data_IF_437133995194
#
_entry.id   IF_437133995194
#
_cell.length_a   1.000
_cell.length_b   1.000
_cell.length_c   1.000
_cell.angle_alpha   90.00
_cell.angle_beta   90.00
_cell.angle_gamma   90.00
#
_symmetry.space_group_name_H-M   'P 1'
#
loop_
_entity.id
_entity.type
_entity.pdbx_description
1 polymer ?
#
# COMPACT_ATOMS: atom_id res chain seq x y z
N UNK A 1 64.80 17.02 -19.99
CA UNK A 1 64.48 17.12 -18.69
C UNK A 1 63.66 18.49 -18.90
N UNK A 2 61.83 17.62 -18.51
CA UNK A 2 61.15 18.63 -18.02
C UNK A 2 59.98 17.88 -17.84
N UNK A 3 60.19 17.15 -15.89
CA UNK A 3 58.94 16.17 -15.58
C UNK A 3 58.49 17.12 -14.30
N UNK A 4 57.92 18.19 -14.20
CA UNK A 4 57.46 18.50 -12.98
C UNK A 4 56.12 19.42 -13.31
N UNK A 5 55.08 19.53 -13.99
CA UNK A 5 54.22 20.64 -14.72
C UNK A 5 52.68 19.49 -14.33
N UNK A 6 52.86 18.82 -14.77
CA UNK A 6 51.60 17.42 -14.81
C UNK A 6 50.83 16.73 -13.82
N UNK A 7 51.73 17.08 -12.35
CA UNK A 7 51.11 16.35 -11.29
C UNK A 7 49.93 17.20 -10.41
N UNK A 8 49.99 18.62 -10.82
CA UNK A 8 48.76 19.42 -10.12
C UNK A 8 47.29 19.37 -11.13
N UNK A 9 47.29 18.85 -12.00
CA UNK A 9 46.02 18.62 -12.87
C UNK A 9 45.58 17.19 -12.77
N UNK A 10 45.98 16.66 -11.60
CA UNK A 10 45.19 14.80 -11.81
C UNK A 10 44.69 15.23 -10.35
N UNK A 11 45.17 16.11 -9.24
CA UNK A 11 44.31 16.53 -8.02
C UNK A 11 43.27 16.98 -8.18
N UNK A 12 43.10 18.12 -9.30
CA UNK A 12 41.90 18.83 -9.22
C UNK A 12 40.51 18.14 -10.11
N UNK A 13 40.60 16.91 -10.37
CA UNK A 13 39.61 16.10 -10.92
C UNK A 13 38.59 15.40 -10.49
N UNK A 14 38.54 15.17 -9.19
CA UNK A 14 37.95 14.11 -8.14
C UNK A 14 37.20 15.22 -7.36
N UNK A 15 37.03 16.46 -7.14
CA UNK A 15 35.97 17.06 -6.40
C UNK A 15 34.43 16.73 -7.29
N UNK A 16 33.84 15.49 -7.02
CA UNK A 16 32.44 15.02 -7.42
C UNK A 16 32.04 16.54 -5.90
N UNK A 17 31.19 17.64 -6.30
CA UNK A 17 30.60 18.29 -5.44
C UNK A 17 28.95 17.47 -5.26
N UNK A 18 28.87 16.75 -4.54
CA UNK A 18 27.64 16.61 -3.93
C UNK A 18 27.01 17.45 -3.56
N UNK A 19 26.55 17.98 -4.19
CA UNK A 19 25.27 19.07 -4.37
C UNK A 19 24.35 17.92 -2.74
N UNK A 20 24.94 18.44 -1.97
CA UNK A 20 24.24 18.35 -0.63
C UNK A 20 22.81 19.23 -0.72
N UNK A 21 21.44 18.83 -1.41
CA UNK A 21 20.54 19.49 -1.14
C UNK A 21 20.47 20.49 -0.10
N UNK A 22 20.62 21.52 0.54
CA UNK A 22 20.42 21.92 1.57
C UNK A 22 18.87 21.60 2.30
N UNK A 23 18.53 20.34 3.22
CA UNK A 23 17.64 20.46 3.39
C UNK A 23 16.72 21.50 4.16
N UNK A 24 15.67 21.88 3.22
CA UNK A 24 14.73 22.88 3.44
C UNK A 24 13.68 22.54 4.19
N UNK A 25 13.37 23.05 5.83
CA UNK A 25 12.21 22.57 6.27
C UNK A 25 10.79 23.21 5.66
N UNK A 26 10.90 24.27 5.19
CA UNK A 26 10.28 25.33 4.55
C UNK A 26 8.95 24.68 3.48
N UNK A 27 10.21 24.30 2.59
CA UNK A 27 8.99 23.25 1.95
C UNK A 27 8.37 22.07 2.12
N UNK A 28 8.22 21.45 3.56
CA UNK A 28 7.34 20.78 3.90
C UNK A 28 6.70 21.02 5.17
N UNK A 29 6.78 22.60 5.63
CA UNK A 29 5.91 23.01 6.86
C UNK A 29 4.84 23.22 6.73
N UNK A 30 4.17 23.57 5.73
CA UNK A 30 3.00 23.39 5.44
C UNK A 30 2.26 22.58 4.02
N UNK A 31 0.82 21.96 4.43
CA UNK A 31 0.08 21.39 2.99
C UNK A 31 -1.22 21.97 2.80
N UNK A 32 -1.51 22.44 1.82
CA UNK A 32 -2.53 23.49 1.87
C UNK A 32 -3.93 22.78 1.97
N UNK A 33 -5.05 23.09 2.13
CA UNK A 33 -6.38 22.04 2.39
C UNK A 33 -6.66 22.30 1.05
N UNK A 34 -7.13 20.94 0.82
CA UNK A 34 -7.97 20.81 -0.46
C UNK A 34 -9.41 20.18 -0.39
N UNK A 35 -9.93 20.94 -0.64
CA UNK A 35 -11.64 21.15 -0.71
C UNK A 35 -12.90 21.19 -1.55
N UNK A 36 -13.64 20.06 -1.89
CA UNK A 36 -14.04 19.10 -1.44
C UNK A 36 -13.64 17.59 -1.11
N UNK A 37 -13.95 16.94 -0.87
CA UNK A 37 -13.60 15.22 -1.10
C UNK A 37 -14.05 14.65 -2.43
N UNK A 38 -13.37 14.62 -3.74
CA UNK A 38 -13.58 14.42 -4.69
C UNK A 38 -15.11 13.35 -4.96
N UNK A 39 -16.02 13.32 -5.54
CA UNK A 39 -16.93 12.65 -5.81
C UNK A 39 -16.17 11.40 -6.52
N UNK A 40 -16.59 9.99 -6.27
CA UNK A 40 -16.26 8.49 -7.01
C UNK A 40 -17.13 8.76 -8.16
N UNK A 41 -16.33 8.53 -9.57
CA UNK A 41 -17.22 8.95 -10.84
C UNK A 41 -17.07 7.30 -11.56
N UNK A 42 -16.11 6.50 -11.02
CA UNK A 42 -15.95 5.38 -11.27
C UNK A 42 -15.34 4.63 -12.53
N UNK A 43 -14.82 5.61 -13.21
CA UNK A 43 -13.76 5.33 -14.30
C UNK A 43 -13.08 4.07 -14.09
N UNK A 44 -13.39 3.21 -15.07
CA UNK A 44 -12.55 1.67 -14.72
C UNK A 44 -13.19 0.79 -13.79
N UNK A 45 -14.03 0.81 -12.79
CA UNK A 45 -14.85 0.57 -11.68
C UNK A 45 -15.73 0.01 -11.94
N UNK A 46 -16.90 0.91 -13.24
CA UNK A 46 -18.31 1.56 -13.50
C UNK A 46 -19.64 0.36 -12.94
N UNK A 47 -18.67 -1.10 -12.80
CA UNK A 47 -19.72 -2.19 -12.55
C UNK A 47 -19.87 -2.26 -10.77
N UNK A 48 -18.67 -2.10 -9.85
CA UNK A 48 -18.63 -1.80 -8.83
C UNK A 48 -19.52 -1.24 -7.97
N UNK A 49 -19.00 0.45 -9.16
CA UNK A 49 -20.00 1.25 -8.78
C UNK A 49 -21.37 1.17 -8.24
N UNK A 50 -21.85 0.64 -9.34
CA UNK A 50 -23.34 0.09 -9.54
C UNK A 50 -23.84 -1.02 -8.53
N UNK A 51 -23.28 -1.70 -8.16
CA UNK A 51 -23.35 -2.83 -7.32
C UNK A 51 -22.70 -2.11 -5.69
N UNK A 52 -22.40 -1.02 -5.23
CA UNK A 52 -21.82 -0.70 -3.92
C UNK A 52 -23.19 0.61 -3.74
N UNK A 53 -23.21 1.33 -5.03
CA UNK A 53 -24.49 2.06 -4.68
C UNK A 53 -26.00 1.45 -4.28
N UNK A 54 -25.85 -0.23 -4.87
CA UNK A 54 -27.04 -0.67 -4.85
C UNK A 54 -27.43 -1.37 -3.24
N UNK A 55 -26.20 -1.61 -2.72
CA UNK A 55 -26.07 -1.43 -1.28
C UNK A 55 -26.05 -1.01 -0.67
N UNK A 56 -24.75 0.15 -0.94
CA UNK A 56 -25.24 1.30 0.42
C UNK A 56 -27.18 2.22 0.08
N UNK A 57 -27.61 1.96 -1.12
CA UNK A 57 -28.75 2.60 -0.87
C UNK A 57 -29.89 1.74 -0.05
N UNK A 58 -29.46 0.92 0.62
CA UNK A 58 -30.76 -0.22 1.49
C UNK A 58 -29.63 0.20 3.03
N UNK A 59 -29.14 0.81 2.75
CA UNK A 59 -28.57 0.48 4.67
C UNK A 59 -28.81 1.88 5.45
N UNK A 60 -29.04 1.55 6.58
CA UNK A 60 -29.25 2.82 7.63
C UNK A 60 -28.35 3.69 7.80
N UNK A 61 -28.46 5.03 8.26
CA UNK A 61 -27.35 5.84 8.83
C UNK A 61 -26.40 5.08 9.61
N UNK A 62 -26.94 4.37 10.40
CA UNK A 62 -25.94 3.97 11.49
C UNK A 62 -25.29 2.78 11.12
N UNK A 63 -25.65 2.02 10.24
CA UNK A 63 -25.31 0.91 9.65
C UNK A 63 -24.00 1.68 8.68
N UNK A 64 -24.34 2.24 8.27
CA UNK A 64 -23.41 3.58 7.11
C UNK A 64 -21.96 3.67 8.11
N UNK A 65 -22.21 4.63 9.51
CA UNK A 65 -21.57 4.86 10.33
C UNK A 65 -20.70 3.99 10.80
N UNK A 66 -21.23 2.68 10.74
CA UNK A 66 -20.49 1.07 11.53
C UNK A 66 -19.61 0.82 10.19
N UNK A 67 -20.40 0.81 9.00
CA UNK A 67 -19.08 0.29 7.62
C UNK A 67 -17.66 1.09 7.90
N UNK A 68 -17.48 2.17 8.53
CA UNK A 68 -16.71 3.24 8.40
C UNK A 68 -15.88 2.88 9.77
N UNK A 69 -16.16 2.26 10.71
CA UNK A 69 -15.90 2.09 12.50
C UNK A 69 -15.30 0.84 12.23
N UNK A 70 -13.87 0.59 13.29
CA UNK A 70 -13.30 -0.38 13.37
C UNK A 70 -14.31 -1.36 14.81
N UNK A 71 -14.22 -2.56 14.30
CA UNK A 71 -15.13 -3.53 15.66
C UNK A 71 -13.59 -4.49 16.02
N UNK A 72 -13.89 -5.19 16.92
CA UNK A 72 -13.04 -6.23 17.57
C UNK A 72 -13.27 -7.23 16.82
N UNK A 73 -12.06 -8.21 16.37
CA UNK A 73 -12.74 -8.94 15.77
C UNK A 73 -11.29 -10.31 15.94
N UNK A 74 -11.09 -10.79 15.16
CA UNK A 74 -9.64 -11.98 14.93
C UNK A 74 -9.03 -11.31 14.23
N UNK A 75 -9.08 -10.57 13.50
CA UNK A 75 -7.91 -9.51 12.09
C UNK A 75 -7.62 -8.66 13.05
N UNK A 76 -6.28 -8.06 12.17
CA UNK A 76 -5.68 -7.05 12.96
C UNK A 76 -6.73 -5.88 12.72
N UNK A 77 -7.44 -5.89 11.54
CA UNK A 77 -8.43 -4.50 11.49
C UNK A 77 -9.70 -5.57 10.82
N UNK A 78 -10.85 -5.12 11.70
CA UNK A 78 -12.49 -5.41 11.10
C UNK A 78 -13.66 -4.72 10.84
N UNK A 79 -13.93 -5.07 10.33
CA UNK A 79 -15.40 -4.43 10.26
C UNK A 79 -16.44 -4.92 10.20
N UNK A 80 -17.81 -4.91 11.77
CA UNK A 80 -18.43 -5.46 12.39
C UNK A 80 -19.92 -6.30 11.15
N UNK A 81 -20.10 -7.12 10.91
CA UNK A 81 -21.09 -7.72 10.09
C UNK A 81 -22.61 -6.94 10.34
N UNK A 82 -23.18 -7.23 8.99
CA UNK A 82 -24.86 -6.10 9.44
C UNK A 82 -26.08 -7.23 9.15
N UNK A 83 -26.31 -7.70 9.84
CA UNK A 83 -27.09 -9.41 9.52
C UNK A 83 -28.19 -8.54 8.83
N UNK A 84 -29.09 -7.87 8.89
CA UNK A 84 -30.20 -7.46 8.29
C UNK A 84 -30.19 -7.37 6.45
N UNK A 85 -28.82 -6.85 6.22
CA UNK A 85 -28.48 -6.93 4.45
C UNK A 85 -27.74 -8.07 4.36
N UNK A 86 -27.50 -9.10 5.03
CA UNK A 86 -26.77 -10.21 4.74
C UNK A 86 -25.15 -9.98 4.25
N UNK A 87 -24.16 -8.74 5.04
CA UNK A 87 -23.03 -8.13 5.55
C UNK A 87 -22.18 -9.10 6.42
N UNK A 88 -21.51 -9.63 5.69
CA UNK A 88 -20.36 -10.93 7.06
C UNK A 88 -19.59 -10.10 7.48
N UNK A 89 -19.38 -9.09 7.55
CA UNK A 89 -18.59 -8.00 7.29
C UNK A 89 -16.91 -8.05 6.83
N UNK A 90 -15.58 -7.38 6.95
CA UNK A 90 -14.50 -7.30 6.38
C UNK A 90 -13.51 -7.26 7.36
N UNK A 91 -12.25 -8.14 7.11
CA UNK A 91 -11.64 -8.70 7.73
C UNK A 91 -10.26 -8.24 7.01
N UNK A 92 -9.30 -7.22 7.95
CA UNK A 92 -8.31 -6.75 7.16
C UNK A 92 -6.85 -7.60 7.93
N UNK A 93 -6.30 -7.99 7.05
CA UNK A 93 -5.19 -8.54 7.53
C UNK A 93 -3.96 -8.03 7.08
N UNK A 94 -2.95 -8.24 7.87
CA UNK A 94 -1.35 -7.48 7.54
C UNK A 94 -0.66 -8.77 7.11
N UNK A 95 0.48 -9.38 6.47
CA UNK A 95 1.11 -7.90 5.80
C UNK A 95 2.09 -8.33 4.43
N UNK A 96 2.78 -7.71 3.59
CA UNK A 96 2.92 -7.31 2.32
C UNK A 96 3.41 -8.64 2.07
N UNK A 97 4.32 -9.44 2.44
CA UNK A 97 5.03 -10.76 2.38
C UNK A 97 4.23 -12.37 2.88
N UNK A 98 3.85 -11.75 3.91
CA UNK A 98 2.58 -13.65 4.51
C UNK A 98 1.70 -12.68 5.40
N UNK A 99 0.51 -13.97 5.53
CA UNK A 99 -0.97 -13.70 6.63
C UNK A 99 0.32 -13.58 8.13
N UNK A 100 -0.10 -12.23 8.25
CA UNK A 100 0.65 -11.96 10.09
C UNK A 100 -0.49 -12.59 11.30
N UNK A 101 0.54 -13.25 11.87
CA UNK A 101 -0.02 -14.03 12.87
C UNK A 101 -1.17 -15.40 12.77
N UNK A 102 -1.06 -16.20 12.07
CA UNK A 102 -1.35 -17.19 10.99
C UNK A 102 -0.72 -18.45 10.90
N UNK A 103 -0.99 -19.54 11.53
CA UNK A 103 -0.48 -20.64 11.40
C UNK A 103 -0.51 -21.15 9.30
N UNK A 104 0.47 -22.49 8.96
CA UNK A 104 0.70 -22.78 8.10
C UNK A 104 0.24 -21.77 6.68
N UNK A 105 1.20 -21.26 7.04
CA UNK A 105 1.23 -19.59 5.75
C UNK A 105 2.59 -19.91 5.31
N UNK A 106 2.83 -19.70 4.09
CA UNK A 106 3.81 -19.13 3.37
C UNK A 106 4.72 -17.99 3.43
N UNK A 107 5.75 -17.41 3.75
CA UNK A 107 6.67 -16.38 3.82
C UNK A 107 7.27 -16.50 2.61
N UNK A 108 7.26 -14.80 2.06
CA UNK A 108 7.82 -14.27 0.68
C UNK A 108 8.75 -13.29 0.87
N UNK A 109 9.48 -13.61 -0.08
CA UNK A 109 10.97 -12.11 -0.18
C UNK A 109 9.88 -10.90 0.33
N UNK A 110 11.05 -10.07 0.70
CA UNK A 110 10.67 -8.86 0.74
C UNK A 110 10.68 -7.81 -0.18
N UNK A 111 9.36 -6.82 -0.31
CA UNK A 111 9.67 -6.16 -1.80
C UNK A 111 10.85 -5.87 -2.43
N UNK A 112 11.55 -5.55 -1.13
CA UNK A 112 12.98 -4.44 -1.59
C UNK A 112 13.95 -6.01 -2.54
N UNK A 113 14.31 -7.53 -1.60
CA UNK A 113 14.47 -8.50 -2.61
C UNK A 113 13.88 -8.30 -3.48
N UNK A 114 12.58 -8.52 -3.59
CA UNK A 114 11.76 -8.65 -5.17
C UNK A 114 12.17 -7.52 -6.21
N UNK A 115 12.26 -6.52 -5.60
CA UNK A 115 12.73 -5.23 -6.82
C UNK A 115 13.90 -5.69 -7.14
N UNK A 116 15.31 -5.35 -6.13
CA UNK A 116 16.44 -6.55 -6.38
C UNK A 116 16.70 -7.31 -7.23
N UNK A 117 15.92 -7.73 -7.68
CA UNK A 117 16.05 -9.01 -8.72
C UNK A 117 15.62 -8.59 -10.32
N UNK A 118 14.89 -7.37 -10.62
CA UNK A 118 14.26 -6.72 -11.48
C UNK A 118 13.91 -7.53 -12.87
N UNK A 119 13.24 -8.84 -12.56
CA UNK A 119 12.58 -9.57 -13.05
C UNK A 119 10.74 -9.68 -12.74
N UNK A 120 10.25 -8.69 -13.99
CA UNK A 120 8.76 -8.41 -13.36
C UNK A 120 8.05 -9.55 -13.75
N UNK A 121 8.15 -10.74 -14.09
CA UNK A 121 7.67 -12.02 -14.37
C UNK A 121 7.62 -13.19 -13.07
N UNK A 122 8.71 -12.37 -12.14
CA UNK A 122 8.61 -12.58 -10.59
C UNK A 122 7.80 -12.78 -9.83
N UNK A 123 6.84 -11.17 -9.76
CA UNK A 123 5.56 -11.19 -9.31
C UNK A 123 4.08 -11.41 -9.02
N UNK A 124 4.05 -12.23 -10.68
CA UNK A 124 2.93 -12.62 -10.62
C UNK A 124 2.61 -14.10 -9.95
N UNK A 125 3.59 -14.82 -10.11
CA UNK A 125 3.63 -16.55 -9.11
C UNK A 125 3.76 -16.20 -7.95
N UNK A 126 4.22 -14.77 -7.30
CA UNK A 126 4.19 -14.76 -6.16
C UNK A 126 2.99 -13.95 -5.57
N UNK A 127 2.53 -13.24 -6.37
CA UNK A 127 0.97 -12.85 -6.38
C UNK A 127 -0.05 -13.94 -6.26
N UNK A 128 0.03 -15.05 -7.41
CA UNK A 128 -0.82 -16.04 -7.50
C UNK A 128 -0.89 -17.02 -6.19
N UNK A 129 0.26 -16.82 -5.43
CA UNK A 129 0.15 -17.75 -4.59
C UNK A 129 -0.63 -16.90 -2.97
N UNK A 130 0.13 -15.96 -2.70
CA UNK A 130 -0.08 -15.24 -1.49
C UNK A 130 -2.16 -14.55 -1.60
N UNK A 131 -2.21 -14.15 -2.62
CA UNK A 131 -3.25 -14.23 -2.56
C UNK A 131 -4.51 -14.84 -2.47
N UNK A 132 -4.66 -16.17 -2.67
CA UNK A 132 -5.32 -17.60 -2.20
C UNK A 132 -4.43 -17.65 -1.15
N UNK A 133 -3.41 -17.59 -0.37
CA UNK A 133 -3.33 -17.55 1.25
C UNK A 133 -3.95 -16.76 1.98
N UNK A 134 -4.02 -15.45 1.68
CA UNK A 134 -4.83 -14.70 2.22
C UNK A 134 -6.60 -15.04 2.13
N UNK A 135 -7.34 -14.93 0.51
CA UNK A 135 -8.73 -15.80 0.55
C UNK A 135 -8.93 -16.76 1.20
N UNK A 136 -8.09 -17.69 1.74
CA UNK A 136 -8.65 -19.04 2.39
C UNK A 136 -8.41 -18.48 3.92
N UNK A 137 -7.63 -17.71 4.29
CA UNK A 137 -7.59 -17.56 5.96
C UNK A 137 -8.42 -16.21 6.37
N UNK A 138 -8.55 -15.29 5.90
CA UNK A 138 -9.13 -14.14 5.55
C UNK A 138 -9.94 -13.39 4.55
N UNK A 139 -10.83 -12.62 4.83
CA UNK A 139 -12.29 -13.02 4.09
C UNK A 139 -11.76 -11.08 3.03
N UNK A 140 -10.75 -10.52 3.46
CA UNK A 140 -10.90 -9.29 2.76
C UNK A 140 -9.49 -8.07 2.86
N UNK A 141 -8.68 -8.11 1.80
CA UNK A 141 -7.92 -7.11 1.95
C UNK A 141 -6.39 -7.24 2.47
N UNK A 142 -5.29 -6.91 1.98
CA UNK A 142 -4.05 -7.19 2.40
C UNK A 142 -3.62 -5.36 2.87
N UNK A 143 -2.88 -5.64 4.10
CA UNK A 143 -2.19 -3.97 4.10
C UNK A 143 -0.77 -4.50 3.76
N UNK A 144 -0.75 -3.72 2.19
CA UNK A 144 0.52 -3.34 1.69
C UNK A 144 1.29 -2.34 1.80
N UNK A 145 2.58 -1.62 2.91
CA UNK A 145 2.97 -0.64 2.87
C UNK A 145 3.87 -0.86 1.75
#
# INVERSE_FOLDING_TARGET
>A
MAPLLDILSILAGCIATVNGQDWNPSLFASSPPVYPSPKLQGTGWEDALVKANAFISNLTLEEKASLLTGANGPCVGNIAPIPRVGFKGLCFQDGPIAVRQANLVSVFPAGLTTAASWIEVSLKPEENILVPSFATKVLMSTWGL
#
